data_IF_913494880835
#
_entry.id   IF_913494880835
#
_cell.length_a   1.000
_cell.length_b   1.000
_cell.length_c   1.000
_cell.angle_alpha   90.00
_cell.angle_beta   90.00
_cell.angle_gamma   90.00
#
_symmetry.space_group_name_H-M   'P 1'
#
loop_
_entity.id
_entity.type
_entity.pdbx_description
1 polymer ?
#
# COMPACT_ATOMS: atom_id res chain seq x y z
N UNK A 1 9.77 119.89 14.46
CA UNK A 1 8.50 119.64 15.09
C UNK A 1 7.74 120.61 16.63
N UNK A 2 7.36 121.15 16.53
CA UNK A 2 6.95 122.76 17.57
C UNK A 2 6.52 121.57 19.21
N UNK A 3 8.18 121.93 19.91
CA UNK A 3 7.99 121.99 21.41
C UNK A 3 6.86 122.27 22.32
N UNK A 4 6.52 121.41 23.16
CA UNK A 4 5.11 121.98 23.83
C UNK A 4 5.83 122.50 25.44
N UNK A 5 6.39 123.55 25.36
CA UNK A 5 6.93 124.28 26.68
C UNK A 5 5.39 125.15 27.04
N UNK A 6 5.68 124.34 28.04
CA UNK A 6 4.55 124.75 29.21
C UNK A 6 5.18 126.23 30.30
N UNK A 7 4.06 127.28 29.72
CA UNK A 7 3.76 128.23 30.57
C UNK A 7 4.48 128.65 32.36
N UNK A 8 4.63 127.86 33.25
CA UNK A 8 5.04 127.65 34.12
C UNK A 8 6.01 126.76 34.37
N UNK A 9 7.05 126.29 33.54
CA UNK A 9 8.37 126.17 33.72
C UNK A 9 8.15 124.75 34.26
N UNK A 10 7.54 123.61 34.24
CA UNK A 10 7.32 122.06 34.10
C UNK A 10 7.21 121.40 33.31
N UNK A 11 8.89 121.15 32.53
CA UNK A 11 8.96 119.85 31.36
C UNK A 11 8.31 119.26 31.69
N UNK A 12 7.40 118.55 30.94
CA UNK A 12 6.60 117.20 30.76
C UNK A 12 7.49 116.33 30.81
N UNK A 13 7.55 115.64 31.95
CA UNK A 13 9.12 114.78 31.82
C UNK A 13 7.90 113.23 32.05
N UNK A 14 7.39 112.69 30.57
CA UNK A 14 7.14 111.13 30.54
C UNK A 14 8.19 110.42 31.29
N UNK A 15 7.83 109.12 32.09
CA UNK A 15 9.06 108.53 32.41
C UNK A 15 9.61 107.72 31.31
N UNK A 16 10.96 108.82 31.24
CA UNK A 16 11.79 108.17 30.18
C UNK A 16 12.10 109.54 29.81
N UNK A 17 13.72 109.37 29.60
CA UNK A 17 14.57 110.14 28.83
C UNK A 17 14.18 111.76 28.97
N UNK A 18 15.39 112.95 29.50
CA UNK A 18 14.94 114.46 28.43
C UNK A 18 16.12 114.46 27.60
N UNK A 19 14.99 114.84 26.77
CA UNK A 19 15.36 114.85 24.91
C UNK A 19 16.82 115.47 24.72
N UNK A 20 17.21 116.85 25.41
CA UNK A 20 17.79 117.76 25.04
C UNK A 20 19.51 116.83 25.40
N UNK A 21 19.13 116.29 27.02
CA UNK A 21 20.36 115.66 27.66
C UNK A 21 20.77 115.17 26.92
N UNK A 22 19.60 113.79 26.06
CA UNK A 22 20.18 112.80 25.31
C UNK A 22 20.52 112.91 23.73
N UNK A 23 20.21 114.27 23.32
CA UNK A 23 20.96 114.57 22.32
C UNK A 23 22.37 115.52 22.44
N UNK A 24 22.65 115.98 23.26
CA UNK A 24 23.86 116.77 24.12
C UNK A 24 24.38 115.02 24.23
N UNK A 25 24.11 114.31 24.81
CA UNK A 25 24.91 113.12 24.96
C UNK A 25 25.47 112.28 23.35
N UNK A 26 24.19 112.35 22.86
CA UNK A 26 24.57 111.62 21.33
C UNK A 26 25.36 112.55 20.30
N UNK A 27 25.71 113.74 20.59
CA UNK A 27 26.27 114.53 20.07
C UNK A 27 27.44 114.30 20.19
N UNK A 28 27.86 113.80 21.83
CA UNK A 28 29.46 113.83 22.15
C UNK A 28 29.66 112.71 21.87
N UNK A 29 29.11 111.48 21.84
CA UNK A 29 29.15 110.67 21.68
C UNK A 29 29.44 110.22 20.17
N UNK A 30 28.88 111.01 19.21
CA UNK A 30 28.71 110.93 17.58
C UNK A 30 30.22 111.61 17.13
N UNK A 31 30.66 112.82 17.96
CA UNK A 31 31.77 113.26 18.02
C UNK A 31 33.27 112.35 18.63
N UNK A 32 33.27 111.77 19.55
CA UNK A 32 34.23 110.85 19.84
C UNK A 32 34.07 109.62 19.23
N UNK A 33 32.96 109.55 18.29
CA UNK A 33 33.07 108.32 17.58
C UNK A 33 34.03 108.41 16.10
N UNK A 34 33.52 109.85 16.22
CA UNK A 34 33.97 110.72 14.46
C UNK A 34 35.83 110.72 14.84
N UNK A 35 36.16 111.06 15.78
CA UNK A 35 37.78 111.22 16.86
C UNK A 35 37.98 109.98 16.71
N UNK A 36 37.27 108.85 17.15
CA UNK A 36 37.78 107.14 16.96
C UNK A 36 37.97 106.50 15.50
N UNK A 37 37.08 107.09 14.63
CA UNK A 37 37.21 106.56 13.43
C UNK A 37 38.53 107.61 12.88
N UNK A 38 38.64 108.74 12.89
CA UNK A 38 40.02 109.46 12.22
C UNK A 38 40.99 108.75 12.72
N UNK A 39 40.91 108.50 13.98
CA UNK A 39 42.46 107.78 14.20
C UNK A 39 42.58 106.48 14.04
N UNK A 40 41.70 105.48 13.89
CA UNK A 40 41.98 104.79 13.19
C UNK A 40 41.98 104.71 11.79
N UNK A 41 41.64 105.59 11.09
CA UNK A 41 42.15 105.40 9.63
C UNK A 41 43.91 106.22 9.81
N UNK A 42 44.21 107.08 10.39
CA UNK A 42 45.58 107.34 10.14
C UNK A 42 46.32 106.26 10.86
N UNK A 43 46.24 105.13 11.70
CA UNK A 43 46.45 104.25 12.57
C UNK A 43 46.42 103.14 11.15
N UNK A 44 45.31 102.73 10.75
CA UNK A 44 45.18 101.91 9.59
C UNK A 44 46.19 102.31 8.28
N UNK A 45 46.28 103.35 8.12
CA UNK A 45 46.82 103.82 6.92
C UNK A 45 49.03 104.10 7.33
N UNK A 46 48.64 104.60 8.34
CA UNK A 46 50.49 104.28 9.50
C UNK A 46 50.91 102.73 8.91
N UNK A 47 49.92 101.94 9.53
CA UNK A 47 50.18 100.43 9.16
C UNK A 47 50.60 99.52 7.92
N UNK A 48 49.34 100.39 6.86
CA UNK A 48 49.26 99.66 5.35
C UNK A 48 50.65 100.47 4.85
N UNK A 49 51.38 101.60 5.59
CA UNK A 49 52.81 102.22 4.94
C UNK A 49 53.77 101.32 5.39
N UNK A 50 53.98 100.72 6.74
CA UNK A 50 54.80 100.01 7.24
C UNK A 50 54.92 98.64 6.58
N UNK A 51 53.25 97.76 6.56
CA UNK A 51 53.45 97.15 5.56
C UNK A 51 54.30 97.44 4.15
N UNK A 52 53.99 98.14 3.52
CA UNK A 52 54.87 98.15 2.22
C UNK A 52 56.08 98.71 2.18
N UNK A 53 56.75 99.62 3.21
CA UNK A 53 58.09 99.58 3.93
C UNK A 53 58.43 98.02 4.07
N UNK A 54 57.95 97.44 4.89
CA UNK A 54 58.73 95.45 5.34
C UNK A 54 58.56 95.24 4.07
N UNK A 55 57.43 95.26 3.34
CA UNK A 55 58.10 94.02 1.45
C UNK A 55 59.02 95.33 0.62
N UNK A 56 59.25 96.27 0.67
CA UNK A 56 60.49 96.86 0.23
C UNK A 56 61.85 96.54 0.47
N UNK A 57 61.39 96.26 1.86
CA UNK A 57 62.97 96.02 2.86
C UNK A 57 63.06 94.61 2.24
N UNK A 58 62.28 93.51 2.93
CA UNK A 58 62.57 92.15 2.80
C UNK A 58 62.47 92.01 0.49
N UNK A 59 62.03 92.55 -0.23
CA UNK A 59 62.13 92.31 -1.35
C UNK A 59 63.93 93.19 -1.76
N UNK A 60 63.70 94.16 -1.26
CA UNK A 60 65.60 94.67 -1.53
C UNK A 60 66.10 93.81 -0.78
N UNK A 61 65.64 93.37 0.27
CA UNK A 61 67.08 92.14 1.04
C UNK A 61 66.98 90.77 0.24
N UNK A 62 66.03 90.54 -0.61
CA UNK A 62 66.09 89.40 -1.44
C UNK A 62 66.89 89.33 -2.84
N UNK A 63 66.95 91.12 -3.21
CA UNK A 63 67.41 91.23 -4.55
C UNK A 63 68.95 91.89 -4.37
N UNK A 64 69.46 91.94 -3.11
CA UNK A 64 70.61 92.89 -2.58
C UNK A 64 71.38 91.53 -2.70
N UNK A 65 72.57 92.00 -3.63
CA UNK A 65 74.02 90.98 -4.61
C UNK A 65 74.50 90.31 -3.37
N UNK A 66 74.71 89.11 -3.37
CA UNK A 66 75.61 88.27 -2.24
C UNK A 66 76.61 88.93 -1.42
N UNK A 67 76.73 88.98 -0.53
CA UNK A 67 78.01 89.67 0.23
C UNK A 67 78.94 89.93 -0.05
N UNK A 68 79.75 90.86 -0.67
CA UNK A 68 81.16 90.73 -1.52
C UNK A 68 82.36 91.02 -0.16
N UNK A 69 82.50 90.17 0.64
CA UNK A 69 83.56 90.20 1.68
C UNK A 69 85.23 90.99 1.43
N UNK A 70 85.35 90.91 0.26
CA UNK A 70 86.88 90.97 -0.18
C UNK A 70 86.55 92.87 -0.02
N UNK A 71 86.21 93.49 -0.25
CA UNK A 71 86.10 94.91 -0.04
C UNK A 71 86.15 95.06 2.17
N UNK A 72 86.23 94.00 2.41
CA UNK A 72 86.51 94.20 4.10
C UNK A 72 88.07 94.08 4.51
N UNK A 73 88.56 92.79 3.90
CA UNK A 73 89.79 92.11 4.38
C UNK A 73 89.89 91.59 3.38
N UNK A 74 91.24 91.11 3.39
CA UNK A 74 91.91 89.80 2.23
C UNK A 74 91.04 88.63 3.11
N UNK A 75 91.33 88.57 4.80
CA UNK A 75 91.15 87.39 5.18
C UNK A 75 89.60 86.62 5.38
N UNK A 76 88.68 87.99 5.01
CA UNK A 76 87.63 87.61 5.07
C UNK A 76 86.75 87.05 4.17
N UNK A 77 87.64 87.54 2.95
CA UNK A 77 87.29 87.14 1.49
C UNK A 77 87.83 85.51 1.31
N UNK A 78 89.04 85.00 1.84
CA UNK A 78 89.15 83.98 2.11
C UNK A 78 88.67 83.03 3.04
N UNK A 79 88.03 83.40 3.68
CA UNK A 79 87.32 82.94 5.04
C UNK A 79 85.01 82.52 4.26
N UNK A 80 85.31 83.31 3.24
CA UNK A 80 84.12 82.91 2.58
C UNK A 80 84.24 81.78 1.22
N UNK A 81 85.29 81.96 0.84
CA UNK A 81 85.67 81.00 0.03
C UNK A 81 86.04 79.50 0.79
N UNK A 82 86.41 79.45 1.90
CA UNK A 82 86.52 78.76 2.42
C UNK A 82 84.97 77.77 2.55
N UNK A 83 84.38 78.75 3.34
CA UNK A 83 82.48 78.67 3.65
C UNK A 83 82.03 77.59 2.75
N UNK A 84 82.32 78.81 1.47
CA UNK A 84 81.18 78.51 0.44
C UNK A 84 81.93 76.69 0.11
N UNK A 85 83.48 76.49 -0.22
CA UNK A 85 83.70 75.31 -0.38
C UNK A 85 83.45 74.33 0.59
N UNK A 86 83.35 74.43 1.70
CA UNK A 86 83.17 73.84 2.70
C UNK A 86 81.12 73.50 2.79
N UNK A 87 80.65 73.94 2.30
CA UNK A 87 79.15 74.25 2.11
C UNK A 87 78.83 73.67 0.66
N UNK A 88 79.59 73.80 -0.20
CA UNK A 88 79.37 72.49 -1.35
C UNK A 88 79.77 71.34 -1.05
N UNK A 89 81.04 70.95 -0.39
CA UNK A 89 81.29 69.83 -0.04
C UNK A 89 80.14 69.02 1.05
N UNK A 90 80.10 69.66 1.82
CA UNK A 90 78.74 68.94 2.82
C UNK A 90 77.52 68.43 2.30
N UNK A 91 77.29 69.59 0.89
CA UNK A 91 75.87 69.34 0.27
C UNK A 91 76.34 68.17 -0.89
N UNK A 92 76.78 67.77 -1.65
CA UNK A 92 77.58 66.58 -2.16
C UNK A 92 78.02 65.67 -1.65
N UNK A 93 78.43 65.72 0.04
CA UNK A 93 78.56 64.54 1.23
C UNK A 93 77.29 64.30 0.86
N UNK A 94 75.81 65.19 1.49
CA UNK A 94 74.53 64.41 1.82
C UNK A 94 73.57 64.46 0.36
N UNK A 95 74.41 64.52 -0.41
CA UNK A 95 73.55 63.93 -1.76
C UNK A 95 73.87 62.57 -1.94
N UNK A 96 75.29 62.46 -1.96
CA UNK A 96 75.77 61.11 -1.76
C UNK A 96 75.38 60.23 -1.18
N UNK A 97 75.12 60.39 0.36
CA UNK A 97 74.66 59.81 1.18
C UNK A 97 72.90 58.97 1.33
N UNK A 98 72.50 60.38 0.55
CA UNK A 98 70.97 60.37 0.52
C UNK A 98 70.72 58.69 -0.75
N UNK A 99 71.87 58.96 -1.52
CA UNK A 99 71.69 58.03 -3.26
C UNK A 99 72.27 56.72 -2.04
N UNK A 100 73.41 56.83 -1.54
CA UNK A 100 73.16 55.35 -0.49
C UNK A 100 72.80 54.46 -0.22
N UNK A 101 71.33 55.64 1.02
CA UNK A 101 70.41 54.99 1.85
C UNK A 101 69.26 54.86 0.60
N UNK A 102 68.84 55.17 -0.31
CA UNK A 102 67.99 55.17 -1.50
C UNK A 102 68.33 53.35 -1.92
N UNK A 103 69.26 53.51 -2.32
CA UNK A 103 70.17 52.32 -2.83
C UNK A 103 70.32 50.91 -2.28
N UNK A 104 70.61 50.95 -0.93
CA UNK A 104 70.43 50.05 0.20
C UNK A 104 68.76 49.95 0.50
N UNK A 105 67.83 51.13 0.49
CA UNK A 105 66.29 50.90 0.98
C UNK A 105 65.66 49.95 -0.53
N UNK A 106 66.37 50.58 -1.60
CA UNK A 106 65.59 50.07 -3.10
C UNK A 106 66.37 48.15 -2.79
N UNK A 107 67.57 47.91 -2.61
CA UNK A 107 67.79 46.76 -2.19
C UNK A 107 67.77 45.69 -1.24
N UNK A 108 66.90 46.08 -0.26
CA UNK A 108 66.45 45.49 1.18
C UNK A 108 65.20 45.48 0.91
N UNK A 109 64.21 46.17 0.26
CA UNK A 109 63.03 46.46 -0.51
C UNK A 109 63.09 44.81 -1.74
N UNK A 110 63.27 44.46 -2.44
CA UNK A 110 63.87 43.73 -3.38
C UNK A 110 64.17 42.28 -2.86
N UNK A 111 65.20 42.13 -1.88
CA UNK A 111 65.12 41.12 -1.11
C UNK A 111 63.97 41.02 -0.20
N UNK A 112 63.30 41.52 0.22
CA UNK A 112 62.39 41.49 1.19
C UNK A 112 61.11 41.07 0.31
N UNK A 113 60.96 41.85 -0.79
CA UNK A 113 60.10 41.04 -1.60
C UNK A 113 60.51 39.54 -3.02
N UNK A 114 61.39 39.40 -2.63
CA UNK A 114 61.65 37.90 -3.01
C UNK A 114 61.53 36.53 -2.60
N UNK A 115 62.36 37.06 -0.92
CA UNK A 115 62.03 36.16 0.46
C UNK A 115 60.32 36.00 0.18
N UNK A 116 59.62 36.68 0.24
CA UNK A 116 58.17 36.66 0.43
C UNK A 116 57.05 36.08 -0.57
N UNK A 117 58.21 36.06 -2.05
CA UNK A 117 57.42 35.94 -3.04
C UNK A 117 58.11 34.01 -2.70
N UNK A 118 59.08 33.73 -2.67
CA UNK A 118 59.65 32.40 -2.40
C UNK A 118 58.94 31.39 -1.02
N UNK A 119 58.64 32.27 -0.21
CA UNK A 119 57.81 31.58 0.66
C UNK A 119 56.04 31.52 0.68
N UNK A 120 55.87 32.75 -0.22
CA UNK A 120 54.46 32.21 -0.73
C UNK A 120 54.01 30.77 -1.60
N UNK A 121 55.18 31.47 -1.95
CA UNK A 121 55.05 29.61 -3.26
C UNK A 121 55.17 28.49 -2.75
N UNK A 122 56.35 28.27 -1.66
CA UNK A 122 56.76 27.07 -1.22
C UNK A 122 55.24 26.63 -0.07
N UNK A 123 54.83 27.79 0.66
CA UNK A 123 53.59 27.82 0.86
C UNK A 123 52.53 27.13 0.64
N UNK A 124 51.72 27.62 -0.83
CA UNK A 124 51.40 27.07 -1.81
C UNK A 124 51.35 26.02 -2.26
N UNK A 125 52.94 25.75 -2.29
CA UNK A 125 53.00 23.85 -3.09
C UNK A 125 52.88 23.16 -1.95
N UNK A 126 53.18 23.70 -0.66
CA UNK A 126 52.56 22.56 0.62
C UNK A 126 51.45 22.14 0.47
N UNK A 127 50.80 23.31 0.67
CA UNK A 127 49.12 23.37 0.78
C UNK A 127 48.60 22.49 -0.23
N UNK A 128 48.62 22.82 -1.81
CA UNK A 128 48.61 21.88 -2.57
C UNK A 128 48.98 20.27 -2.41
N UNK A 129 50.28 20.07 -1.78
CA UNK A 129 50.36 18.83 -1.92
C UNK A 129 49.95 18.36 -0.96
N UNK A 130 49.59 18.60 0.67
CA UNK A 130 48.91 18.14 1.47
C UNK A 130 47.31 17.75 1.03
N UNK A 131 46.37 18.96 0.23
CA UNK A 131 45.24 18.77 -0.77
C UNK A 131 45.16 17.50 -1.22
N UNK A 132 46.44 17.09 -2.18
CA UNK A 132 46.27 15.97 -3.09
C UNK A 132 46.40 14.74 -2.47
N UNK A 133 47.55 14.81 -0.82
CA UNK A 133 47.18 13.67 -0.40
C UNK A 133 46.08 13.03 0.48
N UNK A 134 45.44 14.33 1.02
CA UNK A 134 44.25 13.87 1.29
C UNK A 134 43.04 13.56 0.11
N UNK A 135 42.76 13.96 -0.56
CA UNK A 135 42.31 13.49 -2.01
C UNK A 135 42.69 11.95 -1.97
N UNK A 136 44.07 11.91 -2.47
CA UNK A 136 44.02 10.49 -2.49
C UNK A 136 43.86 9.42 -1.41
N UNK A 137 44.53 10.02 -0.44
CA UNK A 137 43.40 8.90 0.84
C UNK A 137 41.92 8.90 0.61
N UNK A 138 41.59 9.71 0.10
CA UNK A 138 40.09 9.78 0.72
C UNK A 138 39.39 8.71 -1.00
N UNK A 139 40.15 9.19 -1.81
CA UNK A 139 39.53 8.03 -3.29
C UNK A 139 39.74 6.71 -2.93
N UNK A 140 41.14 6.64 -2.03
CA UNK A 140 41.27 5.12 -1.76
C UNK A 140 40.94 4.76 -0.79
N UNK A 141 40.19 5.08 0.16
CA UNK A 141 39.27 4.68 0.95
C UNK A 141 37.96 4.10 0.93
N UNK A 142 37.27 5.23 -0.73
CA UNK A 142 36.08 4.31 -1.07
C UNK A 142 36.26 4.12 -2.31
N UNK A 143 36.97 3.75 -2.40
CA UNK A 143 37.48 2.38 -3.59
C UNK A 143 36.94 1.63 -2.36
N UNK A 144 37.99 1.46 -1.63
CA UNK A 144 38.05 0.09 -0.59
C UNK A 144 36.22 -0.21 -0.20
N UNK A 145 36.06 0.39 0.54
CA UNK A 145 34.16 0.37 0.80
C UNK A 145 33.65 -0.16 -0.15
N UNK A 146 33.23 0.47 -1.56
CA UNK A 146 32.78 -0.23 -2.97
C UNK A 146 33.25 -1.33 -3.15
N UNK A 147 34.61 -1.88 -3.43
CA UNK A 147 34.90 -3.12 -3.20
C UNK A 147 34.50 -3.84 -2.10
N UNK A 148 33.95 -3.84 -0.92
CA UNK A 148 34.11 -4.41 0.47
C UNK A 148 32.30 -4.40 0.09
N UNK A 149 31.77 -3.49 -0.12
CA UNK A 149 30.37 -3.81 -0.20
C UNK A 149 29.57 -4.49 -1.68
N UNK A 150 30.80 -4.40 -2.50
CA UNK A 150 30.47 -4.90 -3.85
C UNK A 150 30.49 -6.45 -3.41
N UNK A 151 31.51 -6.81 -3.02
CA UNK A 151 31.82 -8.46 -1.94
C UNK A 151 30.83 -9.22 -1.30
N UNK A 152 30.47 -8.28 -0.47
CA UNK A 152 29.29 -8.75 0.34
C UNK A 152 27.95 -8.83 0.08
N UNK A 153 27.52 -7.54 -1.43
CA UNK A 153 26.53 -7.61 -1.83
C UNK A 153 26.09 -8.98 -3.41
N UNK A 154 27.64 -9.32 -3.32
CA UNK A 154 28.10 -10.87 -4.43
C UNK A 154 27.19 -11.76 -3.48
N UNK A 155 28.49 -11.80 -2.19
CA UNK A 155 28.12 -12.74 -1.12
C UNK A 155 26.74 -12.98 -0.94
N UNK A 156 25.87 -12.32 -0.59
CA UNK A 156 24.35 -12.36 0.15
C UNK A 156 23.36 -12.85 -1.23
N UNK A 157 23.79 -12.62 -2.41
CA UNK A 157 23.12 -13.00 -3.76
C UNK A 157 23.53 -14.59 -3.41
N UNK A 158 24.97 -15.19 -3.63
CA UNK A 158 25.52 -16.19 -3.51
C UNK A 158 25.09 -16.82 -2.77
N UNK A 159 24.64 -17.03 -1.34
CA UNK A 159 24.13 -17.43 -0.41
C UNK A 159 22.49 -18.08 -0.54
N UNK A 160 21.88 -16.86 -0.95
CA UNK A 160 20.41 -16.54 -1.27
C UNK A 160 20.19 -17.17 -2.26
N UNK A 161 20.67 -17.22 -3.72
CA UNK A 161 20.55 -18.04 -4.71
C UNK A 161 20.91 -19.60 -4.48
N UNK A 162 22.07 -19.71 -3.43
CA UNK A 162 22.03 -21.05 -3.13
C UNK A 162 21.02 -22.16 -2.05
N UNK A 163 20.42 -21.09 -0.95
CA UNK A 163 19.20 -21.10 -0.47
C UNK A 163 17.79 -21.70 -1.10
N UNK A 164 18.03 -20.82 -2.22
CA UNK A 164 16.49 -20.45 -2.99
C UNK A 164 16.56 -21.83 -4.25
N UNK A 165 18.07 -22.79 -4.38
CA UNK A 165 18.26 -23.53 -4.96
C UNK A 165 17.83 -24.85 -3.81
N UNK A 166 17.86 -25.20 -2.52
CA UNK A 166 17.63 -25.83 -1.91
C UNK A 166 16.33 -26.33 -1.65
N UNK A 167 15.60 -25.10 -1.20
CA UNK A 167 13.75 -25.21 -0.93
C UNK A 167 13.52 -25.52 -2.50
N UNK A 168 14.29 -25.19 -3.85
CA UNK A 168 13.43 -25.64 -4.70
C UNK A 168 13.53 -27.74 -4.81
N UNK A 169 14.71 -27.55 -4.10
CA UNK A 169 14.76 -29.15 -4.75
C UNK A 169 14.19 -29.89 -3.14
N UNK A 170 14.08 -29.29 -2.13
CA UNK A 170 13.20 -29.89 -0.41
C UNK A 170 12.17 -29.77 -1.22
N UNK A 171 11.13 -28.79 -2.09
CA UNK A 171 10.08 -28.78 -2.42
C UNK A 171 9.94 -29.78 -3.43
N UNK A 172 10.40 -30.58 -4.76
CA UNK A 172 10.28 -30.99 -5.22
C UNK A 172 10.54 -32.21 -5.18
N UNK A 173 11.12 -32.53 -3.93
CA UNK A 173 11.22 -34.08 -3.20
C UNK A 173 9.98 -34.28 -2.50
N UNK A 174 9.60 -33.20 -1.79
CA UNK A 174 8.25 -32.88 -0.90
C UNK A 174 7.03 -33.50 -2.17
N UNK A 175 6.99 -32.95 -3.20
CA UNK A 175 6.15 -33.43 -4.31
C UNK A 175 6.34 -34.77 -4.61
N UNK A 176 7.42 -35.21 -5.16
CA UNK A 176 7.24 -36.67 -5.49
C UNK A 176 6.59 -37.60 -4.04
N UNK A 177 7.21 -37.14 -3.23
CA UNK A 177 6.65 -37.89 -1.53
C UNK A 177 5.29 -37.56 -1.88
N UNK A 178 5.31 -37.04 -2.47
CA UNK A 178 3.35 -36.76 -1.49
C UNK A 178 2.38 -38.18 -3.15
N UNK A 179 3.18 -37.01 -4.29
CA UNK A 179 2.58 -38.28 -5.09
C UNK A 179 2.60 -39.74 -5.14
N UNK A 180 3.96 -40.22 -4.99
CA UNK A 180 4.15 -41.67 -4.37
C UNK A 180 3.08 -42.14 -3.66
N UNK A 181 2.95 -41.39 -2.40
CA UNK A 181 1.85 -41.92 -0.85
C UNK A 181 0.23 -41.22 -2.05
N UNK A 182 0.12 -40.96 -2.45
CA UNK A 182 -1.18 -40.69 -3.57
C UNK A 182 -1.38 -41.97 -4.40
N UNK A 183 -0.05 -42.26 -5.17
CA UNK A 183 -0.32 -43.69 -5.92
C UNK A 183 -0.74 -44.86 -4.85
N UNK A 184 0.01 -45.02 -3.74
CA UNK A 184 -0.19 -46.05 -2.83
C UNK A 184 -1.26 -46.19 -2.29
N UNK A 185 -2.02 -44.51 -2.55
CA UNK A 185 -3.31 -44.73 -1.64
C UNK A 185 -4.50 -45.51 -3.06
N UNK A 186 -4.03 -44.86 -3.99
CA UNK A 186 -5.30 -44.86 -5.19
C UNK A 186 -4.79 -46.40 -5.22
N UNK A 187 -3.43 -47.32 -5.08
CA UNK A 187 -3.77 -48.60 -5.72
C UNK A 187 -4.36 -49.34 -4.26
N UNK A 188 -4.39 -49.12 -2.93
CA UNK A 188 -5.09 -49.92 -1.85
C UNK A 188 -6.52 -49.97 -2.22
N UNK A 189 -7.05 -48.47 -2.70
CA UNK A 189 -8.19 -48.43 -2.68
C UNK A 189 -8.73 -49.33 -4.12
N UNK A 190 -8.16 -49.26 -4.79
CA UNK A 190 -8.26 -49.89 -6.42
C UNK A 190 -8.47 -51.47 -5.78
N UNK A 191 -7.09 -52.22 -5.03
CA UNK A 191 -7.14 -53.29 -4.58
C UNK A 191 -9.10 -53.69 -3.64
N UNK A 192 -9.05 -52.69 -2.75
CA UNK A 192 -10.26 -52.83 -1.85
C UNK A 192 -11.20 -52.77 -2.51
N UNK A 193 -11.43 -52.16 -3.51
CA UNK A 193 -12.35 -52.27 -5.09
C UNK A 193 -12.66 -53.35 -5.51
N UNK A 194 -11.67 -53.71 -5.74
CA UNK A 194 -11.82 -55.18 -6.90
C UNK A 194 -12.24 -56.03 -6.24
N UNK A 195 -11.50 -56.28 -4.60
CA UNK A 195 -12.03 -57.45 -3.57
C UNK A 195 -13.85 -57.30 -3.05
N UNK A 196 -13.97 -55.93 -3.14
CA UNK A 196 -15.41 -56.20 -2.39
C UNK A 196 -15.93 -56.69 -4.01
N UNK A 197 -15.60 -55.89 -5.17
CA UNK A 197 -16.37 -56.00 -6.12
C UNK A 197 -16.53 -57.71 -6.54
N UNK A 198 -15.41 -58.71 -5.94
CA UNK A 198 -15.37 -59.89 -6.24
C UNK A 198 -16.61 -61.07 -5.22
N UNK A 199 -16.40 -60.07 -3.77
CA UNK A 199 -16.88 -60.85 -3.02
C UNK A 199 -18.64 -60.73 -3.17
N UNK A 200 -18.97 -59.20 -3.81
CA UNK A 200 -20.32 -59.08 -4.58
C UNK A 200 -20.88 -59.80 -5.40
N UNK A 201 -19.75 -60.17 -6.25
CA UNK A 201 -20.05 -61.39 -7.39
C UNK A 201 -20.33 -62.76 -7.16
N UNK A 202 -19.57 -62.93 -6.16
CA UNK A 202 -19.76 -64.12 -5.60
C UNK A 202 -20.95 -64.48 -4.68
N UNK A 203 -21.58 -63.13 -3.97
CA UNK A 203 -23.06 -63.01 -3.43
C UNK A 203 -23.65 -63.58 -4.37
N UNK A 204 -23.77 -62.25 -5.31
CA UNK A 204 -24.56 -62.65 -6.59
C UNK A 204 -24.86 -63.64 -7.42
N UNK A 205 -23.96 -64.61 -7.57
CA UNK A 205 -23.84 -66.22 -8.10
C UNK A 205 -23.96 -66.63 -7.49
N UNK A 206 -24.57 -66.96 -5.75
CA UNK A 206 -24.88 -67.47 -4.72
C UNK A 206 -26.25 -67.46 -4.52
N UNK A 207 -27.06 -65.99 -4.80
CA UNK A 207 -28.25 -65.33 -4.85
C UNK A 207 -28.52 -66.10 -6.08
N UNK A 208 -28.50 -66.35 -7.13
CA UNK A 208 -28.56 -66.39 -8.46
C UNK A 208 -28.74 -68.07 -8.52
N UNK A 209 -27.89 -68.67 -8.21
CA UNK A 209 -28.11 -70.09 -7.90
C UNK A 209 -29.34 -70.82 -7.34
N UNK A 210 -29.13 -70.05 -6.46
CA UNK A 210 -30.54 -70.08 -5.11
C UNK A 210 -32.13 -69.97 -5.94
N UNK A 211 -31.74 -68.84 -6.79
CA UNK A 211 -32.82 -68.90 -7.24
C UNK A 211 -33.26 -69.64 -8.53
N UNK A 212 -32.23 -70.00 -9.14
CA UNK A 212 -32.58 -71.14 -10.10
C UNK A 212 -33.10 -72.41 -9.86
N UNK A 213 -32.46 -72.67 -8.67
CA UNK A 213 -32.90 -74.15 -7.93
C UNK A 213 -34.24 -73.40 -7.74
N UNK A 214 -34.90 -72.61 -6.97
CA UNK A 214 -36.13 -72.60 -6.71
C UNK A 214 -36.87 -72.28 -7.82
N UNK A 215 -36.95 -71.75 -8.60
CA UNK A 215 -37.61 -71.55 -10.21
C UNK A 215 -37.48 -73.08 -10.17
N UNK A 216 -36.61 -73.95 -10.74
CA UNK A 216 -36.59 -75.62 -11.24
C UNK A 216 -37.53 -76.13 -10.28
N UNK A 217 -37.33 -75.76 -8.98
CA UNK A 217 -38.14 -76.25 -7.81
C UNK A 217 -39.89 -75.93 -8.05
N UNK A 218 -39.80 -74.83 -7.85
CA UNK A 218 -41.21 -74.40 -8.44
C UNK A 218 -41.74 -75.41 -9.93
N UNK A 219 -40.95 -75.06 -10.83
CA UNK A 219 -41.17 -75.73 -12.48
C UNK A 219 -41.40 -77.07 -12.38
N UNK A 220 -41.03 -78.24 -11.34
CA UNK A 220 -40.62 -79.53 -11.08
C UNK A 220 -42.61 -79.56 -10.68
N UNK A 221 -42.42 -79.11 -9.21
CA UNK A 221 -43.73 -79.03 -8.45
C UNK A 221 -44.69 -78.71 -9.63
N UNK A 222 -44.78 -77.44 -10.43
CA UNK A 222 -45.86 -77.05 -11.10
C UNK A 222 -45.95 -78.17 -12.27
N UNK A 223 -45.35 -78.77 -12.86
CA UNK A 223 -45.41 -80.35 -13.75
C UNK A 223 -45.60 -81.39 -13.21
N UNK A 224 -45.34 -81.65 -11.89
CA UNK A 224 -46.32 -82.15 -10.79
C UNK A 224 -47.89 -81.99 -10.66
N UNK A 225 -47.98 -81.08 -10.43
CA UNK A 225 -49.69 -80.75 -9.75
C UNK A 225 -50.05 -80.76 -10.93
N UNK A 226 -49.84 -80.48 -12.57
CA UNK A 226 -50.24 -80.71 -13.53
C UNK A 226 -50.00 -82.05 -14.05
N UNK A 227 -49.60 -82.97 -13.47
CA UNK A 227 -49.65 -84.64 -13.95
C UNK A 227 -50.67 -85.11 -13.29
N UNK A 228 -50.84 -84.86 -11.76
CA UNK A 228 -51.66 -84.84 -10.96
C UNK A 228 -53.63 -84.51 -11.49
N UNK A 229 -53.00 -83.19 -11.92
CA UNK A 229 -54.57 -82.85 -12.49
C UNK A 229 -55.04 -83.39 -13.95
N UNK A 230 -53.96 -83.72 -14.56
CA UNK A 230 -54.41 -84.91 -15.57
C UNK A 230 -54.68 -86.01 -15.55
N UNK A 231 -54.45 -86.68 -14.18
CA UNK A 231 -54.77 -88.16 -14.16
C UNK A 231 -56.02 -88.20 -12.87
N UNK A 232 -55.98 -87.17 -12.48
CA UNK A 232 -57.43 -86.54 -11.56
C UNK A 232 -58.54 -86.47 -12.75
N UNK A 233 -58.01 -85.47 -13.62
CA UNK A 233 -59.38 -85.77 -14.83
C UNK A 233 -59.47 -87.15 -15.64
N UNK A 234 -58.48 -87.48 -15.97
CA UNK A 234 -58.48 -88.77 -16.89
C UNK A 234 -59.42 -89.95 -15.94
N UNK A 235 -59.04 -89.74 -14.80
CA UNK A 235 -59.80 -91.14 -13.28
C UNK A 235 -61.68 -90.56 -13.46
N UNK A 236 -62.05 -88.80 -13.42
CA UNK A 236 -62.99 -88.55 -13.45
C UNK A 236 -64.05 -89.05 -14.82
N UNK A 237 -63.02 -88.43 -15.76
CA UNK A 237 -63.49 -88.88 -17.35
C UNK A 237 -63.49 -90.77 -16.94
N UNK A 238 -63.06 -91.37 -16.85
CA UNK A 238 -63.37 -93.19 -17.02
C UNK A 238 -64.20 -93.22 -15.56
N UNK A 239 -64.54 -92.74 -14.80
CA UNK A 239 -65.69 -92.62 -14.12
C UNK A 239 -66.79 -92.10 -14.51
N UNK A 240 -66.67 -90.98 -15.39
CA UNK A 240 -67.96 -90.67 -16.27
C UNK A 240 -68.55 -91.64 -16.89
N UNK A 241 -67.75 -92.01 -18.35
CA UNK A 241 -67.87 -93.25 -18.98
C UNK A 241 -68.57 -94.54 -18.34
N UNK A 242 -67.88 -94.48 -17.04
CA UNK A 242 -68.58 -95.87 -16.25
C UNK A 242 -70.18 -95.83 -15.47
N UNK A 243 -69.74 -94.39 -15.19
CA UNK A 243 -71.63 -93.98 -14.57
C UNK A 243 -72.53 -94.12 -16.28
N UNK A 244 -72.29 -93.39 -17.54
CA UNK A 244 -72.92 -93.48 -18.32
C UNK A 244 -72.72 -95.21 -18.92
N UNK A 245 -71.99 -95.84 -18.56
CA UNK A 245 -72.55 -97.28 -18.97
C UNK A 245 -72.91 -97.86 -18.27
N UNK A 246 -73.25 -97.92 -16.92
CA UNK A 246 -74.15 -98.62 -16.16
C UNK A 246 -75.68 -97.44 -16.34
N UNK A 247 -75.87 -96.49 -16.89
CA UNK A 247 -76.94 -95.36 -16.60
C UNK A 247 -77.22 -96.31 -18.29
N UNK A 248 -76.64 -96.30 -19.30
CA UNK A 248 -77.03 -96.80 -20.45
C UNK A 248 -77.57 -98.47 -20.09
N UNK A 249 -76.55 -99.14 -19.15
CA UNK A 249 -77.29 -100.37 -19.16
C UNK A 249 -78.71 -100.74 -18.55
N UNK A 250 -79.10 -99.66 -17.79
CA UNK A 250 -79.79 -99.34 -16.47
C UNK A 250 -81.12 -99.15 -17.72
N UNK A 251 -80.89 -97.99 -18.73
CA UNK A 251 -81.82 -97.57 -19.28
C UNK A 251 -82.02 -98.78 -20.37
N UNK A 252 -81.13 -99.28 -21.04
CA UNK A 252 -81.17 -100.14 -21.57
C UNK A 252 -82.43 -101.80 -21.07
N UNK A 253 -81.82 -102.07 -19.69
CA UNK A 253 -82.84 -102.87 -18.92
C UNK A 253 -84.23 -102.50 -18.85
N UNK A 254 -84.26 -100.74 -18.67
CA UNK A 254 -85.67 -100.22 -18.61
C UNK A 254 -86.62 -100.50 -19.82
N UNK A 255 -85.93 -100.10 -20.86
CA UNK A 255 -86.28 -100.26 -22.32
C UNK A 255 -86.71 -101.74 -22.49
N UNK A 256 -85.77 -102.64 -22.36
CA UNK A 256 -85.94 -104.03 -22.62
C UNK A 256 -87.34 -104.67 -21.57
N UNK A 257 -87.83 -103.96 -20.24
CA UNK A 257 -88.29 -104.56 -19.42
C UNK A 257 -89.78 -103.79 -19.92
N UNK A 258 -89.66 -102.26 -20.52
CA UNK A 258 -90.96 -101.83 -21.07
C UNK A 258 -91.59 -102.42 -22.41
N UNK A 259 -90.23 -103.09 -23.36
CA UNK A 259 -91.04 -103.55 -24.15
C UNK A 259 -91.49 -105.05 -23.98
N UNK A 260 -90.80 -105.41 -23.15
CA UNK A 260 -91.30 -107.03 -22.50
C UNK A 260 -93.27 -106.70 -21.92
N UNK A 261 -93.11 -106.07 -21.03
CA UNK A 261 -94.76 -105.36 -20.52
C UNK A 261 -95.29 -104.84 -21.93
N UNK A 262 -94.73 -104.16 -23.16
CA UNK A 262 -95.95 -103.84 -23.99
C UNK A 262 -95.66 -105.15 -25.01
N UNK A 263 -94.81 -105.96 -25.22
CA UNK A 263 -95.04 -107.69 -25.57
C UNK A 263 -96.16 -108.20 -24.82
N UNK A 264 -96.53 -108.56 -23.48
CA UNK A 264 -96.97 -108.85 -22.60
C UNK A 264 -98.54 -108.27 -22.72
N UNK A 265 -98.20 -106.65 -22.57
CA UNK A 265 -100.04 -106.01 -22.79
C UNK A 265 -100.75 -106.19 -24.15
N UNK A 266 -99.74 -106.44 -25.37
CA UNK A 266 -100.13 -106.68 -26.83
C UNK A 266 -100.72 -108.14 -26.89
N UNK A 267 -100.52 -109.12 -25.90
CA UNK A 267 -100.82 -110.69 -25.92
C UNK A 267 -101.93 -110.45 -25.38
N UNK A 268 -101.86 -110.07 -23.93
CA UNK A 268 -103.16 -109.32 -23.44
C UNK A 268 -104.17 -108.89 -23.89
N UNK A 269 -104.20 -107.87 -25.00
CA UNK A 269 -104.81 -106.91 -25.67
C UNK A 269 -105.54 -107.77 -26.66
N UNK A 270 -104.32 -108.70 -27.29
CA UNK A 270 -104.98 -109.73 -28.19
C UNK A 270 -105.60 -111.44 -27.77
N UNK A 271 -105.54 -111.92 -26.82
CA UNK A 271 -106.36 -112.39 -25.95
C UNK A 271 -107.80 -112.03 -25.43
N UNK A 272 -107.63 -110.91 -25.26
CA UNK A 272 -109.08 -109.82 -24.92
C UNK A 272 -109.85 -110.09 -26.32
N UNK A 273 -108.98 -109.42 -26.93
CA UNK A 273 -109.58 -109.08 -28.80
C UNK A 273 -110.00 -110.31 -29.44
N UNK A 274 -109.37 -111.52 -29.49
CA UNK A 274 -109.73 -112.73 -29.51
C UNK A 274 -111.18 -113.14 -29.00
N UNK A 275 -111.53 -113.19 -27.39
CA UNK A 275 -112.44 -113.36 -26.62
C UNK A 275 -113.53 -112.52 -27.33
N UNK A 276 -113.39 -111.36 -27.70
CA UNK A 276 -114.36 -109.97 -27.86
C UNK A 276 -114.85 -110.66 -29.26
N UNK A 277 -113.61 -110.79 -30.13
CA UNK A 277 -114.06 -111.39 -31.81
C UNK A 277 -114.84 -112.70 -31.59
N UNK A 278 -114.44 -113.94 -31.08
CA UNK A 278 -115.19 -114.92 -30.53
C UNK A 278 -116.95 -114.66 -29.79
N UNK A 279 -116.83 -113.52 -28.86
CA UNK A 279 -118.19 -113.81 -28.63
C UNK A 279 -119.14 -112.79 -29.74
N UNK A 280 -118.46 -111.99 -30.20
CA UNK A 280 -118.59 -111.19 -31.50
C UNK A 280 -119.43 -112.35 -32.55
N UNK A 281 -118.23 -112.81 -33.33
CA UNK A 281 -118.64 -114.12 -33.94
C UNK A 281 -120.13 -114.86 -33.49
N UNK A 282 -120.15 -115.52 -31.91
CA UNK A 282 -120.89 -116.29 -32.13
C UNK A 282 -122.62 -115.13 -31.51
N UNK A 283 -122.34 -114.21 -30.86
CA UNK A 283 -123.69 -113.80 -30.91
C UNK A 283 -124.05 -112.79 -32.40
N UNK A 284 -123.42 -112.77 -33.82
CA UNK A 284 -124.04 -112.29 -34.36
C UNK A 284 -124.54 -112.99 -35.50
N UNK A 285 -124.51 -114.48 -35.41
CA UNK A 285 -124.61 -115.66 -36.14
C UNK A 285 -126.42 -116.21 -35.33
N UNK A 286 -127.34 -115.44 -34.46
CA UNK A 286 -128.38 -115.94 -33.70
C UNK A 286 -129.00 -114.66 -32.74
N UNK A 287 -128.47 -113.91 -32.68
CA UNK A 287 -129.30 -112.76 -32.17
C UNK A 287 -129.01 -111.03 -32.67
N UNK A 288 -129.80 -111.21 -33.58
CA UNK A 288 -129.56 -109.00 -33.98
C UNK A 288 -130.04 -108.51 -32.79
N UNK A 289 -129.51 -107.22 -33.44
CA UNK A 289 -129.85 -105.99 -32.99
C UNK A 289 -129.22 -104.93 -32.00
N UNK A 290 -128.24 -104.05 -32.56
CA UNK A 290 -128.29 -102.70 -31.71
C UNK A 290 -127.17 -102.87 -31.00
N UNK A 291 -126.81 -101.44 -30.62
CA UNK A 291 -125.82 -100.60 -29.67
C UNK A 291 -124.12 -101.21 -29.67
N UNK A 292 -123.45 -99.79 -29.59
CA UNK A 292 -123.37 -98.29 -29.61
C UNK A 292 -121.88 -97.88 -29.51
N UNK A 293 -120.83 -97.21 -30.15
CA UNK A 293 -120.94 -95.85 -29.92
C UNK A 293 -120.98 -95.91 -28.00
N UNK A 294 -119.88 -95.10 -27.68
CA UNK A 294 -119.48 -93.79 -26.92
C UNK A 294 -118.21 -93.76 -26.51
N UNK A 295 -117.72 -92.64 -26.38
CA UNK A 295 -116.49 -91.38 -26.10
C UNK A 295 -115.95 -91.93 -25.61
N UNK A 296 -114.59 -91.46 -25.21
CA UNK A 296 -114.54 -90.04 -24.69
C UNK A 296 -113.41 -90.13 -23.36
N UNK A 297 -113.22 -88.64 -22.70
CA UNK A 297 -112.72 -88.34 -21.67
C UNK A 297 -111.45 -88.47 -21.50
N UNK A 298 -109.97 -87.51 -21.47
CA UNK A 298 -110.43 -86.44 -20.87
C UNK A 298 -109.61 -86.52 -19.18
N UNK A 299 -109.03 -85.71 -18.89
CA UNK A 299 -108.45 -85.54 -17.49
C UNK A 299 -107.99 -86.26 -16.84
N UNK A 300 -107.18 -85.89 -15.84
CA UNK A 300 -107.05 -85.29 -14.86
C UNK A 300 -105.71 -85.53 -13.82
N UNK A 301 -105.18 -84.65 -13.40
CA UNK A 301 -105.48 -83.40 -13.01
C UNK A 301 -104.06 -82.69 -11.80
N UNK A 302 -103.59 -81.76 -11.49
CA UNK A 302 -103.15 -80.34 -10.58
C UNK A 302 -102.15 -81.51 -9.52
N UNK A 303 -100.99 -81.02 -9.11
CA UNK A 303 -101.44 -79.79 -8.02
C UNK A 303 -99.69 -79.03 -7.86
N UNK A 304 -100.06 -77.91 -7.93
CA UNK A 304 -98.88 -76.92 -7.11
C UNK A 304 -98.56 -77.43 -5.32
N UNK A 305 -97.79 -76.68 -4.95
CA UNK A 305 -97.09 -75.16 -4.90
C UNK A 305 -96.04 -75.11 -3.99
N UNK A 306 -95.89 -73.71 -4.35
CA UNK A 306 -94.59 -72.97 -3.43
C UNK A 306 -94.82 -72.98 -2.40
N UNK A 307 -93.67 -72.52 -0.72
CA UNK A 307 -93.09 -71.28 -1.04
C UNK A 307 -91.61 -71.37 -0.72
N UNK A 308 -91.29 -70.04 -0.81
CA UNK A 308 -89.49 -69.94 0.02
C UNK A 308 -89.76 -69.49 1.33
N UNK A 309 -88.14 -69.83 2.10
CA UNK A 309 -87.41 -68.09 2.47
C UNK A 309 -86.08 -68.12 2.61
N UNK A 310 -85.79 -67.03 2.44
CA UNK A 310 -84.48 -66.85 2.77
C UNK A 310 -84.18 -66.51 4.39
N UNK A 311 -82.57 -66.06 4.85
CA UNK A 311 -82.17 -65.14 5.31
C UNK A 311 -80.82 -65.00 5.09
N UNK A 312 -80.05 -64.25 4.67
CA UNK A 312 -79.55 -62.93 5.71
C UNK A 312 -78.27 -62.98 6.19
N UNK A 313 -77.52 -61.95 6.52
CA UNK A 313 -76.09 -61.73 6.73
C UNK A 313 -76.25 -61.23 8.02
N UNK A 314 -74.58 -61.07 8.55
CA UNK A 314 -74.21 -60.12 8.83
C UNK A 314 -72.25 -59.71 8.22
N UNK A 315 -72.12 -58.89 7.83
CA UNK A 315 -71.99 -57.63 8.79
C UNK A 315 -70.35 -57.71 9.37
N UNK A 316 -68.95 -57.14 8.59
CA UNK A 316 -68.69 -55.80 8.82
C UNK A 316 -67.81 -55.78 10.12
N UNK A 317 -66.26 -55.59 9.99
CA UNK A 317 -65.11 -54.41 10.83
C UNK A 317 -64.46 -54.24 9.91
N UNK A 318 -64.46 -52.72 9.39
CA UNK A 318 -63.65 -51.93 10.19
C UNK A 318 -62.03 -51.87 10.77
N UNK A 319 -61.37 -51.52 9.76
CA UNK A 319 -60.59 -50.29 10.62
C UNK A 319 -60.37 -48.66 9.73
N UNK A 320 -60.94 -47.88 10.13
CA UNK A 320 -60.80 -46.52 9.67
C UNK A 320 -59.08 -45.75 9.04
N UNK A 321 -59.29 -44.65 9.01
CA UNK A 321 -58.16 -44.09 7.62
C UNK A 321 -56.42 -43.51 8.58
N UNK A 322 -55.58 -43.44 8.01
CA UNK A 322 -54.28 -42.10 7.84
C UNK A 322 -53.53 -41.87 6.67
N UNK A 323 -53.82 -41.10 5.66
CA UNK A 323 -52.98 -40.47 5.34
C UNK A 323 -52.12 -39.93 6.26
N UNK A 324 -50.65 -39.55 5.62
CA UNK A 324 -50.27 -38.90 5.04
C UNK A 324 -48.91 -39.27 4.37
N UNK A 325 -48.59 -38.36 2.92
CA UNK A 325 -47.45 -38.70 2.08
C UNK A 325 -46.08 -38.62 2.77
N UNK A 326 -44.92 -38.79 2.04
CA UNK A 326 -43.51 -38.79 2.27
C UNK A 326 -43.35 -37.33 1.68
N UNK A 327 -43.23 -36.06 2.37
CA UNK A 327 -42.73 -35.03 2.46
C UNK A 327 -40.91 -35.54 2.20
N UNK A 328 -40.33 -34.80 1.47
CA UNK A 328 -38.61 -34.98 1.49
C UNK A 328 -37.91 -34.34 1.99
N UNK A 329 -37.51 -35.31 3.22
CA UNK A 329 -36.62 -34.59 4.15
C UNK A 329 -35.20 -34.13 3.30
N UNK A 330 -34.93 -32.86 3.37
CA UNK A 330 -34.07 -31.97 3.50
C UNK A 330 -33.16 -32.08 4.73
N UNK A 331 -32.60 -33.37 4.77
CA UNK A 331 -31.61 -33.87 6.42
C UNK A 331 -30.20 -34.39 5.68
N UNK A 332 -30.01 -33.34 4.33
CA UNK A 332 -28.74 -33.98 3.91
C UNK A 332 -27.92 -31.96 3.36
N UNK A 333 -28.71 -31.03 3.98
CA UNK A 333 -27.93 -29.86 3.47
C UNK A 333 -28.25 -29.12 4.08
N UNK A 334 -27.91 -29.60 5.63
CA UNK A 334 -27.95 -28.11 6.80
C UNK A 334 -26.92 -28.81 7.63
N UNK A 335 -26.27 -29.75 7.34
CA UNK A 335 -25.29 -30.13 8.26
C UNK A 335 -23.62 -29.74 7.44
N UNK A 336 -23.64 -29.02 6.07
CA UNK A 336 -22.67 -28.65 5.33
C UNK A 336 -22.75 -26.80 5.59
N UNK A 337 -23.41 -26.58 6.40
CA UNK A 337 -23.46 -24.92 6.28
C UNK A 337 -23.29 -24.73 7.89
N UNK A 338 -23.55 -25.42 9.10
CA UNK A 338 -23.21 -25.13 10.63
C UNK A 338 -21.55 -26.02 10.81
N UNK A 339 -20.49 -25.95 10.08
CA UNK A 339 -19.50 -26.21 10.27
C UNK A 339 -18.42 -25.23 9.63
N UNK A 340 -19.15 -23.88 9.20
CA UNK A 340 -18.20 -22.76 8.80
C UNK A 340 -17.98 -21.84 10.05
N UNK A 341 -18.57 -22.01 11.39
CA UNK A 341 -18.24 -21.26 12.40
C UNK A 341 -17.50 -21.84 13.22
N UNK A 342 -15.86 -22.51 13.17
CA UNK A 342 -15.26 -22.38 14.38
C UNK A 342 -13.77 -22.79 13.42
N UNK A 343 -13.05 -21.44 13.43
CA UNK A 343 -11.48 -21.66 13.11
C UNK A 343 -11.01 -20.69 13.66
N UNK A 344 -10.03 -20.93 14.77
CA UNK A 344 -9.49 -20.00 15.81
C UNK A 344 -8.59 -18.38 15.02
N UNK A 345 -8.77 -17.65 15.36
CA UNK A 345 -8.19 -16.11 14.53
C UNK A 345 -6.37 -16.31 14.81
N UNK A 346 -5.90 -16.73 13.98
CA UNK A 346 -4.37 -16.40 13.80
C UNK A 346 -4.09 -15.74 12.48
N UNK A 347 -4.81 -14.21 12.71
CA UNK A 347 -4.32 -13.44 11.23
C UNK A 347 -4.35 -12.75 11.70
N UNK A 348 -4.04 -12.15 13.17
CA UNK A 348 -3.68 -10.61 13.79
C UNK A 348 -2.12 -10.26 13.81
N UNK A 349 -1.43 -11.37 13.89
CA UNK A 349 0.16 -11.07 14.21
C UNK A 349 0.90 -11.21 13.07
N UNK A 350 0.29 -11.17 12.00
CA UNK A 350 1.20 -10.95 10.84
C UNK A 350 0.72 -9.19 10.16
N UNK A 351 -0.19 -8.38 10.44
CA UNK A 351 -0.08 -7.49 10.30
C UNK A 351 0.26 -6.20 11.07
N UNK A 352 0.65 -6.69 12.26
CA UNK A 352 1.83 -6.08 12.90
C UNK A 352 3.51 -6.25 12.87
N UNK A 353 3.80 -6.76 11.98
CA UNK A 353 5.16 -7.12 11.58
C UNK A 353 5.84 -7.12 10.10
N UNK A 354 5.45 -6.27 9.17
CA UNK A 354 5.84 -5.85 8.57
C UNK A 354 5.64 -4.20 8.16
N UNK A 355 5.05 -3.23 8.60
CA UNK A 355 5.77 -1.96 8.49
C UNK A 355 6.88 -1.46 9.41
N UNK A 356 8.04 -1.99 8.87
CA UNK A 356 9.40 -1.34 9.00
C UNK A 356 10.32 -1.17 7.95
N UNK A 357 9.71 -0.13 7.12
CA UNK A 357 11.10 0.24 6.25
C UNK A 357 11.87 1.13 7.30
N UNK A 358 13.42 0.55 6.66
CA UNK A 358 14.04 0.92 8.02
C UNK A 358 14.48 2.76 7.22
N UNK A 359 14.01 4.00 8.37
CA UNK A 359 14.23 5.33 8.36
C UNK A 359 15.53 5.94 8.24
N UNK A 360 15.52 6.56 6.92
CA UNK A 360 16.67 7.37 7.11
C UNK A 360 17.25 7.55 7.94
N UNK A 361 18.86 7.61 8.52
CA UNK A 361 19.16 7.82 9.34
C UNK A 361 19.45 9.64 9.63
N UNK A 362 18.94 10.24 10.90
CA UNK A 362 19.31 11.34 11.30
C UNK A 362 20.35 12.28 11.17
N UNK A 363 20.46 13.41 10.60
CA UNK A 363 21.62 14.16 10.52
C UNK A 363 22.43 13.84 11.98
N UNK A 364 23.45 13.95 11.83
CA UNK A 364 24.82 13.83 12.94
C UNK A 364 24.69 15.59 13.87
N UNK A 365 23.85 15.04 15.27
CA UNK A 365 23.77 16.04 16.17
C UNK A 365 24.81 16.62 15.92
N UNK A 366 25.25 18.12 16.19
CA UNK A 366 25.92 19.58 16.83
C UNK A 366 26.60 18.67 18.13
N UNK A 367 28.19 18.97 17.86
CA UNK A 367 28.42 18.36 19.03
C UNK A 367 28.39 19.79 20.12
N UNK A 368 28.34 18.99 21.92
CA UNK A 368 28.36 20.01 22.74
C UNK A 368 29.02 21.39 22.65
N UNK A 369 28.99 22.43 23.19
CA UNK A 369 30.01 23.68 23.06
C UNK A 369 31.19 23.10 24.08
N UNK A 370 32.25 23.06 23.90
CA UNK A 370 33.40 23.10 24.61
C UNK A 370 33.30 23.93 25.91
N UNK A 371 33.91 23.36 27.00
CA UNK A 371 34.02 23.72 28.00
C UNK A 371 35.33 24.54 28.19
N UNK A 372 34.66 26.21 28.89
CA UNK A 372 35.55 27.35 28.92
C UNK A 372 37.04 26.77 29.08
N UNK A 373 37.61 27.66 28.64
CA UNK A 373 39.39 27.18 28.52
C UNK A 373 39.87 28.06 30.31
N UNK A 374 40.57 27.02 30.81
CA UNK A 374 41.28 27.10 31.86
C UNK A 374 42.07 28.54 31.96
N UNK A 375 42.01 29.23 33.12
CA UNK A 375 42.57 30.12 32.96
C UNK A 375 43.84 30.16 33.03
N UNK A 376 44.82 30.98 32.17
CA UNK A 376 46.24 31.13 32.33
C UNK A 376 47.09 31.12 33.59
N UNK A 377 48.20 29.70 33.75
CA UNK A 377 49.11 29.93 34.83
C UNK A 377 49.77 30.69 34.22
N UNK A 378 50.35 31.59 35.09
CA UNK A 378 51.15 33.01 34.81
C UNK A 378 52.79 33.08 34.75
N UNK A 379 53.37 32.91 33.51
CA UNK A 379 54.82 32.95 32.63
C UNK A 379 55.54 34.01 33.63
N UNK A 380 56.70 32.88 33.92
CA UNK A 380 58.19 33.96 34.70
C UNK A 380 58.22 35.38 33.59
N UNK A 381 58.69 36.10 34.54
CA UNK A 381 59.32 37.10 34.77
C UNK A 381 60.48 37.20 33.62
N UNK A 382 60.76 37.98 32.52
CA UNK A 382 62.02 38.74 32.36
C UNK A 382 61.09 40.03 30.85
N UNK A 383 62.54 41.03 30.80
CA UNK A 383 62.58 42.17 31.36
C UNK A 383 62.07 43.24 30.63
N UNK A 384 61.84 44.66 31.42
CA UNK A 384 60.97 45.76 30.35
C UNK A 384 61.77 46.20 29.42
N UNK A 385 60.77 46.12 28.32
CA UNK A 385 61.55 47.12 27.32
C UNK A 385 60.92 48.91 27.32
N UNK A 386 61.95 49.73 27.17
CA UNK A 386 61.33 51.11 27.37
C UNK A 386 60.25 51.23 26.40
N UNK A 387 59.24 52.27 26.37
CA UNK A 387 58.28 52.34 26.32
C UNK A 387 58.42 53.60 25.46
N UNK A 388 58.89 53.49 23.76
CA UNK A 388 58.97 54.37 23.02
C UNK A 388 57.74 55.37 22.56
N UNK A 389 57.49 56.59 22.86
CA UNK A 389 56.45 57.48 22.71
C UNK A 389 56.85 57.31 20.68
N UNK A 390 55.57 56.69 20.06
CA UNK A 390 55.24 57.19 19.03
C UNK A 390 54.17 57.82 18.71
N UNK A 391 54.56 59.23 18.13
CA UNK A 391 53.49 60.09 18.42
C UNK A 391 52.42 59.78 17.23
N UNK A 392 50.99 59.85 17.17
CA UNK A 392 49.99 59.81 16.09
C UNK A 392 49.71 60.92 15.34
N UNK A 393 50.40 60.74 13.95
CA UNK A 393 49.74 61.66 13.06
C UNK A 393 48.76 61.25 12.79
N UNK A 394 47.63 62.29 12.71
CA UNK A 394 46.47 62.44 12.36
C UNK A 394 46.56 62.93 10.78
N UNK A 395 47.00 62.06 10.30
CA UNK A 395 46.23 63.12 8.57
C UNK A 395 45.11 63.50 8.88
N UNK A 396 44.52 64.92 8.35
CA UNK A 396 43.40 65.68 8.67
C UNK A 396 43.37 66.02 6.47
N UNK A 397 43.02 65.05 5.75
CA UNK A 397 42.65 65.35 4.44
C UNK A 397 42.06 66.58 4.55
N UNK A 398 42.74 67.65 4.06
CA UNK A 398 42.43 69.27 3.42
C UNK A 398 41.60 68.67 1.99
N UNK A 399 40.82 68.13 1.92
CA UNK A 399 39.88 67.94 0.12
C UNK A 399 40.34 69.01 -0.53
N UNK A 400 41.34 69.21 -0.91
CA UNK A 400 42.08 69.83 -2.21
C UNK A 400 42.26 68.62 -3.31
N UNK A 401 40.95 68.49 -4.29
CA UNK A 401 40.77 67.98 -5.37
C UNK A 401 42.44 68.96 -6.21
N UNK A 402 43.32 67.77 -6.55
CA UNK A 402 44.59 68.10 -7.03
C UNK A 402 44.22 67.51 -8.58
N UNK A 403 44.05 68.73 -9.60
CA UNK A 403 43.88 67.94 -11.18
C UNK A 403 45.22 67.45 -11.87
N UNK A 404 44.92 66.32 -12.28
CA UNK A 404 45.86 65.22 -12.80
C UNK A 404 46.14 65.02 -14.19
N UNK A 405 46.84 66.15 -14.97
CA UNK A 405 46.85 66.17 -15.93
C UNK A 405 47.87 65.72 -16.30
N UNK A 406 48.63 64.37 -16.73
CA UNK A 406 49.83 63.47 -17.59
C UNK A 406 49.92 63.90 -18.53
N UNK A 407 50.45 65.32 -18.94
CA UNK A 407 51.70 65.35 -19.88
C UNK A 407 52.39 64.42 -20.91
N UNK A 408 51.66 63.69 -21.20
CA UNK A 408 52.72 62.57 -22.06
C UNK A 408 53.99 63.34 -23.19
N UNK A 409 55.53 63.77 -22.74
CA UNK A 409 56.05 63.84 -23.57
C UNK A 409 56.15 62.88 -24.95
N UNK A 410 55.70 63.19 -26.41
CA UNK A 410 57.02 62.34 -27.06
C UNK A 410 58.66 62.71 -27.14
#
# INVERSE_FOLDING_TARGET
>A
MSDAVSQHGFMLTRRGYAPDQVERALVSLTSERDRAWERLSVLGSGIREMEKRLTDIVQAAADAPEPDYSGLSEQAARLMAIAEAESIAVRESAERAAEDARDDAYEAGQQAATEAREFSTSTRDEADQAAGRTEEGTRAEAGRLRAEADRDSRSTRDIATAEAAKVRVSAAEAEERAEAKLAELRRRADEMFAAAESRADAEDEKIAAIAERRLKEAEQYREEVLAEIRSTDAEAQVEADRLLAEARREAERIQAASEREQLEFAERQEQVQQHLDHIKQTLAALTGAAVGAVEGASAVRALEPAPVPQPAAPQQAAVEPAHPAPEPAEAMTRELQARAVQAPATSEKLTTALRALPAVPPRPATPPPAAPPAAPVPAAKVPEAETRIIPKIVIVDDGAEYPSEVVHRR
#
